data_IF_866371266268
#
_entry.id   IF_866371266268
#
_cell.length_a   1.000
_cell.length_b   1.000
_cell.length_c   1.000
_cell.angle_alpha   90.00
_cell.angle_beta   90.00
_cell.angle_gamma   90.00
#
_symmetry.space_group_name_H-M   'P 1'
#
loop_
_entity.id
_entity.type
_entity.pdbx_description
1 polymer ?
#
# COMPACT_ATOMS: atom_id res chain seq x y z
N UNK A 1 1.71 10.43 30.17
CA UNK A 1 0.51 10.20 29.30
C UNK A 1 0.55 8.13 29.21
N UNK A 2 -0.27 8.13 30.12
CA UNK A 2 -0.46 6.66 30.17
C UNK A 2 -1.76 6.59 30.63
N UNK A 3 -2.90 6.77 29.97
CA UNK A 3 -4.49 6.93 29.93
C UNK A 3 -4.97 6.22 28.78
N UNK A 4 -4.39 5.41 28.04
CA UNK A 4 -5.00 4.91 26.84
C UNK A 4 -4.97 3.48 26.10
N UNK A 5 -3.68 2.48 27.47
CA UNK A 5 -3.64 0.80 27.18
C UNK A 5 -4.74 0.01 27.52
N UNK A 6 -5.88 0.85 28.92
CA UNK A 6 -6.65 -0.05 29.49
C UNK A 6 -7.89 0.04 28.06
N UNK A 7 -8.19 1.03 27.90
CA UNK A 7 -9.41 1.02 26.73
C UNK A 7 -9.16 0.14 25.29
N UNK A 8 -8.12 -0.07 25.46
CA UNK A 8 -7.69 -1.17 23.88
C UNK A 8 -7.81 -2.24 24.04
N UNK A 9 -7.28 -3.14 25.41
CA UNK A 9 -8.20 -4.54 25.17
C UNK A 9 -9.80 -4.48 25.12
N UNK A 10 -10.67 -3.49 25.45
CA UNK A 10 -12.20 -3.54 25.78
C UNK A 10 -12.24 -3.84 24.11
N UNK A 11 -11.79 -2.92 23.36
CA UNK A 11 -12.02 -2.68 21.72
C UNK A 11 -11.79 -4.14 21.52
N UNK A 12 -10.22 -4.60 21.63
CA UNK A 12 -9.65 -6.04 20.94
C UNK A 12 -10.77 -7.07 21.29
N UNK A 13 -11.24 -7.52 22.61
CA UNK A 13 -12.50 -8.02 22.89
C UNK A 13 -13.60 -8.08 21.89
N UNK A 14 -14.09 -6.66 21.94
CA UNK A 14 -15.56 -6.76 21.14
C UNK A 14 -15.43 -6.95 20.09
N UNK A 15 -14.08 -6.86 19.10
CA UNK A 15 -13.75 -7.25 17.71
C UNK A 15 -13.72 -8.56 17.45
N UNK A 16 -13.14 -9.47 18.57
CA UNK A 16 -13.21 -10.82 18.32
C UNK A 16 -14.65 -11.47 18.49
N UNK A 17 -15.31 -11.05 19.01
CA UNK A 17 -17.08 -11.15 19.58
C UNK A 17 -17.02 -11.39 18.01
N UNK A 18 -17.36 -9.98 17.48
CA UNK A 18 -18.23 -9.49 16.21
C UNK A 18 -17.49 -10.48 15.11
N UNK A 19 -16.09 -10.66 14.97
CA UNK A 19 -15.33 -11.40 14.23
C UNK A 19 -14.91 -12.65 14.55
N UNK A 20 -15.72 -14.24 14.67
CA UNK A 20 -14.88 -15.27 15.03
C UNK A 20 -14.31 -15.89 13.96
N UNK A 21 -14.15 -16.00 13.23
CA UNK A 21 -14.01 -16.28 11.79
C UNK A 21 -12.39 -16.13 11.75
N UNK A 22 -12.20 -15.00 12.02
CA UNK A 22 -10.62 -14.15 12.39
C UNK A 22 -10.62 -12.66 11.54
N UNK A 23 -10.13 -12.03 11.20
CA UNK A 23 -9.57 -10.77 10.68
C UNK A 23 -8.69 -11.44 9.10
N UNK A 24 -9.66 -10.56 7.93
CA UNK A 24 -9.30 -10.48 7.01
C UNK A 24 -7.78 -10.50 6.50
N UNK A 25 -7.21 -10.58 7.21
CA UNK A 25 -5.46 -10.12 6.92
C UNK A 25 -5.09 -12.11 7.23
N UNK A 26 -5.03 -12.78 5.83
CA UNK A 26 -4.12 -13.70 5.86
C UNK A 26 -2.59 -13.44 5.61
N UNK A 27 -2.03 -12.99 6.43
CA UNK A 27 -0.28 -13.71 6.87
C UNK A 27 0.18 -14.57 5.95
N UNK A 28 0.57 -14.70 5.05
CA UNK A 28 0.83 -16.20 4.43
C UNK A 28 1.86 -16.53 5.33
N UNK A 29 2.31 -18.33 4.90
CA UNK A 29 3.36 -18.55 6.08
C UNK A 29 4.39 -18.20 5.46
N UNK A 30 5.16 -17.51 6.62
CA UNK A 30 6.73 -17.16 7.45
C UNK A 30 7.26 -15.89 6.61
N UNK A 31 6.48 -15.27 5.92
CA UNK A 31 7.02 -13.29 5.55
C UNK A 31 6.38 -13.09 6.64
N UNK A 32 5.42 -12.49 7.78
CA UNK A 32 4.94 -11.63 8.48
C UNK A 32 5.19 -12.32 10.01
N UNK A 33 5.16 -11.55 11.43
CA UNK A 33 5.44 -12.02 12.23
C UNK A 33 4.40 -12.65 13.06
N UNK A 34 3.94 -13.86 12.15
CA UNK A 34 2.40 -14.70 13.03
C UNK A 34 2.72 -14.77 14.54
N UNK A 35 3.67 -15.32 15.24
CA UNK A 35 3.98 -15.52 16.73
C UNK A 35 3.83 -14.69 17.46
N UNK A 36 3.85 -12.88 17.15
CA UNK A 36 3.83 -12.40 17.81
C UNK A 36 3.24 -11.25 17.73
N UNK A 37 1.83 -10.94 18.25
CA UNK A 37 0.64 -10.22 17.73
C UNK A 37 1.19 -8.55 17.47
N UNK A 38 2.38 -8.09 18.33
CA UNK A 38 3.02 -7.39 18.63
C UNK A 38 4.07 -6.69 17.08
N UNK A 39 4.56 -7.94 16.48
CA UNK A 39 4.92 -7.96 15.19
C UNK A 39 4.01 -7.08 13.53
N UNK A 40 3.31 -8.25 14.03
CA UNK A 40 1.85 -7.86 13.04
C UNK A 40 1.60 -6.23 13.25
N UNK A 41 1.04 -5.86 14.75
CA UNK A 41 0.48 -4.73 14.64
C UNK A 41 1.63 -3.49 13.99
N UNK A 42 2.53 -3.94 14.51
CA UNK A 42 3.96 -2.95 13.87
C UNK A 42 4.43 -3.08 12.71
N UNK A 43 3.59 -4.19 12.09
CA UNK A 43 4.13 -4.27 10.72
C UNK A 43 2.92 -3.53 10.08
N UNK A 44 1.56 -3.80 10.28
CA UNK A 44 0.50 -3.34 9.73
C UNK A 44 0.25 -1.62 10.40
N UNK A 45 0.51 -0.73 11.24
CA UNK A 45 0.89 -0.03 11.64
C UNK A 45 2.08 1.06 10.45
N UNK A 46 2.47 0.00 10.56
CA UNK A 46 3.95 0.41 9.42
C UNK A 46 3.58 1.50 8.35
N UNK A 47 2.56 0.29 7.58
CA UNK A 47 1.93 0.35 6.51
C UNK A 47 0.72 1.45 5.86
N UNK A 48 0.04 1.48 7.24
CA UNK A 48 -0.78 2.49 7.60
C UNK A 48 -0.65 3.73 7.56
N UNK A 49 0.41 3.85 8.20
CA UNK A 49 1.55 5.00 8.39
C UNK A 49 2.22 5.67 7.80
N UNK A 50 3.22 4.56 7.06
CA UNK A 50 4.12 5.35 5.89
C UNK A 50 3.77 5.98 4.92
N UNK A 51 3.80 7.31 4.67
CA UNK A 51 3.55 7.74 3.45
C UNK A 51 3.76 7.16 2.20
N UNK A 52 3.84 7.33 1.05
CA UNK A 52 4.09 7.10 -0.35
C UNK A 52 5.69 7.34 0.08
N UNK A 53 6.15 8.65 0.44
CA UNK A 53 7.71 8.48 1.27
C UNK A 53 7.93 8.06 2.03
N UNK A 54 8.87 7.26 3.07
CA UNK A 54 9.02 6.78 4.35
C UNK A 54 9.61 8.21 4.92
N UNK A 55 9.04 8.32 6.19
CA UNK A 55 10.08 9.72 6.65
C UNK A 55 11.54 9.71 6.88
N UNK A 56 12.18 8.61 6.93
CA UNK A 56 13.72 8.42 7.20
C UNK A 56 14.10 8.84 5.49
N UNK A 57 13.46 9.26 4.97
CA UNK A 57 13.88 9.57 3.64
C UNK A 57 13.63 11.51 3.23
N UNK A 58 13.20 12.23 4.79
CA UNK A 58 13.27 13.40 4.55
C UNK A 58 14.42 13.84 5.48
N UNK A 59 15.34 14.67 4.76
CA UNK A 59 15.99 15.20 4.72
C UNK A 59 16.82 16.99 5.75
N UNK A 60 15.37 17.13 5.34
CA UNK A 60 14.88 18.64 5.89
C UNK A 60 13.89 18.95 5.94
N UNK A 61 13.00 19.90 6.64
CA UNK A 61 11.73 20.89 6.66
C UNK A 61 12.10 22.42 7.47
N UNK A 62 12.48 23.42 6.18
CA UNK A 62 12.80 24.29 6.83
C UNK A 62 12.07 25.39 5.93
N UNK A 63 11.49 26.88 6.30
CA UNK A 63 10.78 27.94 5.17
C UNK A 63 10.18 27.25 4.33
N UNK A 64 9.29 26.10 4.69
CA UNK A 64 8.27 26.17 3.81
C UNK A 64 8.61 25.15 2.83
N UNK A 65 9.59 24.93 2.66
CA UNK A 65 10.18 23.94 1.65
C UNK A 65 10.47 22.24 2.77
N UNK A 66 10.99 21.68 2.09
CA UNK A 66 10.63 19.95 2.31
C UNK A 66 12.08 19.49 1.03
N UNK A 67 12.73 18.99 2.07
CA UNK A 67 14.35 18.16 1.12
C UNK A 67 13.92 16.74 1.36
N UNK A 68 14.25 16.02 0.46
CA UNK A 68 13.82 14.63 0.57
C UNK A 68 14.51 13.60 -0.51
N UNK A 69 14.72 12.23 -0.43
CA UNK A 69 15.40 11.57 -1.44
C UNK A 69 14.61 10.34 -1.86
N UNK A 70 14.59 10.22 -3.12
CA UNK A 70 14.25 8.90 -3.63
C UNK A 70 14.88 8.39 -3.89
N UNK A 71 14.85 6.71 -4.12
CA UNK A 71 16.26 5.59 -3.91
C UNK A 71 15.64 4.87 -5.02
N UNK A 72 16.26 4.83 -6.13
CA UNK A 72 15.95 3.75 -7.58
C UNK A 72 17.09 3.16 -7.67
N UNK A 73 17.17 1.68 -7.67
CA UNK A 73 18.60 0.86 -8.49
C UNK A 73 19.76 0.89 -7.00
N UNK A 74 19.71 1.69 -6.16
CA UNK A 74 20.41 1.96 -5.09
C UNK A 74 21.34 3.18 -5.32
N UNK A 75 21.16 4.30 -6.23
CA UNK A 75 21.56 5.57 -6.50
C UNK A 75 19.75 6.56 -5.58
N UNK A 76 20.48 7.63 -5.06
CA UNK A 76 20.03 8.41 -4.48
C UNK A 76 19.66 9.79 -4.91
N UNK A 77 18.52 10.07 -5.61
CA UNK A 77 18.15 11.51 -6.25
C UNK A 77 17.30 12.41 -5.03
N UNK A 78 18.26 13.57 -4.65
CA UNK A 78 17.58 14.22 -3.81
C UNK A 78 16.85 15.10 -4.81
N UNK A 79 15.71 15.68 -4.14
CA UNK A 79 14.95 16.85 -3.76
C UNK A 79 14.58 17.81 -3.02
N UNK A 80 14.26 19.10 -3.47
CA UNK A 80 13.98 19.95 -2.61
C UNK A 80 13.13 20.76 -3.15
N UNK A 81 11.90 21.08 -2.77
CA UNK A 81 10.17 21.16 -3.18
C UNK A 81 9.55 22.28 -2.05
N UNK A 82 8.38 22.87 -2.38
CA UNK A 82 7.97 23.87 -1.10
C UNK A 82 6.90 22.59 -0.63
N UNK A 83 6.62 23.10 0.61
CA UNK A 83 5.81 21.89 1.47
C UNK A 83 4.38 21.55 0.78
N UNK A 84 4.02 22.72 -0.20
CA UNK A 84 2.61 22.63 -0.79
C UNK A 84 2.78 21.32 -2.06
N UNK A 85 3.53 21.63 -2.38
CA UNK A 85 4.25 20.70 -3.53
C UNK A 85 4.70 19.00 -3.30
N UNK A 86 5.23 18.67 -2.19
CA UNK A 86 5.44 17.34 -1.67
C UNK A 86 4.36 17.05 -0.79
N UNK A 87 3.34 17.50 0.04
CA UNK A 87 1.57 17.34 -0.23
C UNK A 87 0.77 16.65 -0.78
N UNK A 88 0.94 18.03 -1.91
CA UNK A 88 0.15 17.41 -3.32
C UNK A 88 0.33 15.77 -3.74
N UNK A 89 1.83 15.34 -4.12
CA UNK A 89 2.71 15.04 -4.12
C UNK A 89 2.23 13.57 -3.35
N UNK A 90 1.51 13.62 -2.34
CA UNK A 90 1.62 12.30 -1.14
C UNK A 90 0.01 12.09 -1.18
N UNK A 91 -1.28 13.57 -0.86
CA UNK A 91 -2.26 12.82 -1.25
C UNK A 91 -2.60 12.26 -2.45
N UNK A 92 -2.12 12.20 -3.70
CA UNK A 92 -2.48 11.77 -5.13
C UNK A 92 -2.59 10.13 -4.42
N UNK A 93 -1.76 9.73 -3.55
CA UNK A 93 -1.93 8.16 -3.39
C UNK A 93 -3.50 7.72 -3.12
N UNK A 94 -4.12 9.29 -1.94
CA UNK A 94 -5.04 8.40 -1.23
C UNK A 94 -6.37 8.31 -2.03
N UNK A 95 -6.30 7.21 -2.58
CA UNK A 95 -7.58 7.37 -4.07
C UNK A 95 -8.99 7.65 -3.12
N UNK A 96 -9.93 7.66 -4.27
CA UNK A 96 -11.65 8.18 -3.77
C UNK A 96 -12.04 7.19 -3.00
N UNK A 97 -13.24 6.94 -1.84
CA UNK A 97 -13.92 6.58 -1.85
C UNK A 97 -14.51 5.50 -2.32
N UNK A 98 -14.64 4.48 -2.41
CA UNK A 98 -15.06 3.08 -3.66
C UNK A 98 -14.00 2.81 -4.73
N UNK A 99 -13.03 3.77 -4.94
CA UNK A 99 -12.06 3.56 -5.92
C UNK A 99 -11.78 2.12 -5.93
N UNK A 100 -12.42 0.89 -7.11
CA UNK A 100 -11.50 -0.25 -7.36
C UNK A 100 -10.31 -0.07 -7.89
N UNK A 101 -9.45 -0.57 -6.84
CA UNK A 101 -7.44 -0.73 -7.70
C UNK A 101 -7.70 -1.57 -8.89
N UNK A 102 -7.21 -1.71 -10.19
CA UNK A 102 -6.98 -2.99 -10.75
C UNK A 102 -6.48 -3.61 -10.21
N UNK A 103 -5.58 -3.83 -9.88
CA UNK A 103 -4.73 -4.82 -9.04
C UNK A 103 -5.34 -5.37 -8.17
N UNK A 104 -6.78 -5.30 -7.68
CA UNK A 104 -7.42 -6.05 -6.75
C UNK A 104 -8.69 -6.76 -7.08
N UNK A 105 -9.44 -6.06 -7.91
CA UNK A 105 -10.89 -5.79 -8.90
C UNK A 105 -10.70 -5.84 -10.01
N UNK A 106 -9.47 -5.43 -11.05
CA UNK A 106 -9.96 -5.56 -12.37
C UNK A 106 -8.88 -6.56 -12.40
N UNK A 107 -7.84 -6.18 -14.12
CA UNK A 107 -7.55 -7.39 -15.34
C UNK A 107 -6.53 -7.67 -14.43
N UNK A 108 -5.71 -6.90 -13.23
CA UNK A 108 -4.83 -7.45 -12.15
C UNK A 108 -5.14 -8.20 -11.35
N UNK A 109 -6.26 -8.45 -10.91
CA UNK A 109 -6.17 -9.47 -9.67
C UNK A 109 -6.18 -10.40 -10.19
N UNK A 110 -5.48 -11.29 -8.64
CA UNK A 110 -4.76 -12.22 -9.09
C UNK A 110 -5.85 -13.60 -9.38
N UNK A 111 -7.25 -13.57 -9.01
CA UNK A 111 -8.32 -14.24 -9.30
C UNK A 111 -8.24 -14.71 -10.66
N UNK A 112 -8.20 -13.45 -11.22
CA UNK A 112 -9.30 -13.09 -12.82
C UNK A 112 -7.54 -12.98 -13.71
N UNK A 113 -6.47 -12.74 -13.31
CA UNK A 113 -5.32 -11.79 -14.22
C UNK A 113 -4.84 -13.49 -15.25
N UNK A 114 -4.87 -14.21 -15.12
CA UNK A 114 -4.36 -15.51 -15.95
C UNK A 114 -5.83 -15.45 -17.23
N UNK A 115 -6.66 -15.75 -16.60
CA UNK A 115 -8.03 -15.50 -18.03
C UNK A 115 -8.24 -14.31 -18.82
N UNK A 116 -7.79 -12.93 -18.00
CA UNK A 116 -7.32 -11.57 -18.93
C UNK A 116 -6.27 -11.67 -19.65
N UNK A 117 -4.79 -12.13 -19.32
CA UNK A 117 -3.99 -12.38 -19.76
C UNK A 117 -4.12 -13.08 -21.31
N UNK A 118 -4.17 -14.46 -21.27
CA UNK A 118 -5.02 -14.65 -22.50
C UNK A 118 -5.61 -14.64 -23.50
N UNK A 119 -6.74 -13.74 -22.68
CA UNK A 119 -7.92 -13.31 -23.76
C UNK A 119 -6.87 -12.37 -24.70
N UNK A 120 -6.40 -11.35 -23.70
CA UNK A 120 -5.68 -10.17 -24.39
C UNK A 120 -4.84 -11.05 -25.31
N UNK A 121 -3.92 -11.58 -25.65
CA UNK A 121 -2.47 -12.64 -25.79
C UNK A 121 -3.45 -12.81 -27.39
N UNK A 122 -4.30 -13.48 -27.12
CA UNK A 122 -5.05 -14.07 -28.13
C UNK A 122 -5.74 -13.16 -29.20
N UNK A 123 -6.26 -11.91 -28.63
CA UNK A 123 -6.73 -10.89 -29.47
C UNK A 123 -5.92 -9.84 -29.79
N UNK A 124 -4.94 -9.35 -29.38
CA UNK A 124 -3.59 -9.20 -30.04
C UNK A 124 -3.12 -9.78 -30.91
N UNK A 125 -2.73 -11.09 -31.20
CA UNK A 125 -2.53 -12.01 -32.11
C UNK A 125 -3.30 -11.93 -33.31
N UNK A 126 -4.68 -12.09 -33.10
CA UNK A 126 -5.67 -12.21 -33.72
C UNK A 126 -5.80 -10.55 -34.74
N UNK A 127 -5.21 -9.49 -33.75
CA UNK A 127 -4.82 -8.19 -34.76
C UNK A 127 -3.99 -7.89 -35.20
N UNK A 128 -2.62 -8.42 -35.25
CA UNK A 128 -1.60 -9.07 -35.57
C UNK A 128 -1.65 -9.53 -37.15
N UNK A 129 -2.35 -10.68 -36.97
CA UNK A 129 -2.64 -11.40 -38.49
C UNK A 129 -3.31 -10.66 -39.29
N UNK A 130 -4.43 -10.16 -39.06
CA UNK A 130 -5.52 -8.84 -39.54
C UNK A 130 -4.55 -7.61 -40.44
N UNK A 131 -3.52 -7.46 -39.87
CA UNK A 131 -2.78 -6.25 -40.14
C UNK A 131 -1.84 -7.10 -41.32
N UNK A 132 -1.39 -8.20 -41.37
CA UNK A 132 -0.37 -8.77 -42.29
C UNK A 132 -0.80 -9.34 -43.21
N UNK A 133 -1.97 -9.72 -43.08
CA UNK A 133 -3.02 -9.89 -44.73
C UNK A 133 -3.56 -8.86 -45.13
#
# INVERSE_FOLDING_TARGET
MTARIEDLNGIIKALWVKHPDGFYAHPGNGKVPTKHYRGLLKYLTKYLATPPIGVSRITCVSDGYVSYYQAYNKQREYECVEAEVFIGRMVQHILPKGFQRIRYYGLQATASFKKWVEIIAKTAGDLVDGMIS
#
